data_IF_365356699968
#
_entry.id   IF_365356699968
#
_cell.length_a   1.000
_cell.length_b   1.000
_cell.length_c   1.000
_cell.angle_alpha   90.00
_cell.angle_beta   90.00
_cell.angle_gamma   90.00
#
_symmetry.space_group_name_H-M   'P 1'
#
loop_
_entity.id
_entity.type
_entity.pdbx_description
1 polymer ?
#
# COMPACT_ATOMS: atom_id res chain seq x y z
N UNK A 1 -25.83 52.44 -9.45
CA UNK A 1 -24.64 52.07 -8.99
C UNK A 1 -23.96 50.72 -8.46
N UNK A 2 -25.30 50.05 -7.67
CA UNK A 2 -25.30 48.81 -6.99
C UNK A 2 -25.02 47.39 -8.06
N UNK A 3 -26.18 47.72 -8.45
CA UNK A 3 -25.93 46.37 -9.60
C UNK A 3 -24.64 46.31 -10.77
N UNK A 4 -23.90 47.40 -10.73
CA UNK A 4 -22.66 47.27 -11.29
C UNK A 4 -21.60 45.96 -10.51
N UNK A 5 -21.68 46.11 -9.17
CA UNK A 5 -20.63 45.50 -7.96
C UNK A 5 -21.51 43.98 -7.75
N UNK A 6 -22.55 43.88 -8.41
CA UNK A 6 -23.26 42.61 -7.96
C UNK A 6 -22.50 41.48 -9.31
N UNK A 7 -22.71 42.05 -10.20
CA UNK A 7 -22.39 41.36 -11.44
C UNK A 7 -20.60 40.94 -12.09
N UNK A 8 -19.83 41.78 -11.15
CA UNK A 8 -18.39 41.22 -10.68
C UNK A 8 -18.19 40.78 -9.39
N UNK A 9 -18.97 39.88 -8.85
CA UNK A 9 -18.83 39.33 -7.97
C UNK A 9 -18.85 37.94 -8.53
N UNK A 10 -20.09 37.46 -9.36
CA UNK A 10 -20.38 36.17 -9.84
C UNK A 10 -18.82 35.51 -10.28
N UNK A 11 -19.00 35.92 -11.21
CA UNK A 11 -17.17 35.14 -11.98
C UNK A 11 -15.91 34.69 -10.86
N UNK A 12 -15.78 35.87 -9.73
CA UNK A 12 -14.76 35.83 -8.56
C UNK A 12 -15.13 34.48 -7.74
N UNK A 13 -16.26 34.58 -7.78
CA UNK A 13 -16.95 33.34 -6.62
C UNK A 13 -17.16 31.76 -7.50
N UNK A 14 -17.43 32.25 -8.67
CA UNK A 14 -17.17 30.99 -9.76
C UNK A 14 -15.15 30.56 -9.84
N UNK A 15 -14.85 31.22 -10.03
CA UNK A 15 -13.01 30.90 -9.72
C UNK A 15 -12.75 30.52 -8.79
N UNK A 16 -13.04 31.13 -7.50
CA UNK A 16 -12.54 30.75 -6.36
C UNK A 16 -13.77 29.13 -6.25
N UNK A 17 -14.42 28.72 -6.22
CA UNK A 17 -15.20 27.22 -6.24
C UNK A 17 -14.16 26.43 -7.33
N UNK A 18 -13.99 26.88 -8.58
CA UNK A 18 -13.66 25.79 -9.12
C UNK A 18 -11.55 25.91 -8.76
N UNK A 19 -11.05 26.89 -8.00
CA UNK A 19 -10.05 26.41 -6.86
C UNK A 19 -9.82 25.65 -6.14
N UNK A 20 -10.89 26.00 -5.30
CA UNK A 20 -11.29 25.17 -4.14
C UNK A 20 -11.50 23.42 -4.82
N UNK A 21 -12.42 23.25 -5.77
CA UNK A 21 -12.80 22.01 -6.27
C UNK A 21 -11.20 21.31 -6.58
N UNK A 22 -10.71 22.12 -7.25
CA UNK A 22 -9.16 21.48 -7.49
C UNK A 22 -8.01 21.34 -6.60
N UNK A 23 -8.45 21.90 -5.36
CA UNK A 23 -7.38 21.63 -4.67
C UNK A 23 -7.78 20.44 -3.70
N UNK A 24 -9.04 20.35 -4.05
CA UNK A 24 -9.74 18.91 -3.09
C UNK A 24 -9.78 17.68 -3.58
N UNK A 25 -9.64 18.11 -5.02
CA UNK A 25 -9.12 16.66 -5.68
C UNK A 25 -7.94 16.38 -6.02
N UNK A 26 -6.94 17.60 -5.72
CA UNK A 26 -5.24 17.31 -5.49
C UNK A 26 -5.27 16.79 -3.92
N UNK A 27 -5.86 17.08 -3.30
CA UNK A 27 -5.79 16.64 -1.76
C UNK A 27 -6.39 15.34 -1.28
N UNK A 28 -6.84 14.71 -2.29
CA UNK A 28 -7.05 12.95 -2.82
C UNK A 28 -5.39 12.60 -2.79
N UNK A 29 -4.59 12.20 -2.36
CA UNK A 29 -3.66 11.84 -2.32
C UNK A 29 -3.49 10.50 -3.38
N UNK A 30 -2.78 10.97 -4.55
CA UNK A 30 -2.89 10.08 -5.82
C UNK A 30 -2.23 8.65 -5.04
N UNK A 31 -2.20 7.73 -4.94
CA UNK A 31 -1.53 6.72 -3.90
C UNK A 31 -1.18 6.02 -5.32
N UNK A 32 0.16 5.87 -4.86
CA UNK A 32 1.27 5.52 -6.37
C UNK A 32 1.10 3.51 -6.60
N UNK A 33 1.23 3.18 -7.61
CA UNK A 33 1.01 2.05 -8.34
C UNK A 33 1.15 0.97 -7.24
N UNK A 34 2.62 1.60 -6.77
CA UNK A 34 3.30 -0.13 -5.60
C UNK A 34 2.89 -0.03 -4.09
N UNK A 35 2.37 1.08 -3.98
CA UNK A 35 1.45 1.04 -2.66
C UNK A 35 -0.05 0.40 -2.69
N UNK A 36 -0.61 0.91 -3.75
CA UNK A 36 -1.63 0.47 -4.14
C UNK A 36 -1.82 -1.33 -4.40
N UNK A 37 -0.41 -2.26 -5.40
CA UNK A 37 -0.41 -3.56 -5.50
C UNK A 37 0.16 -4.26 -4.11
N UNK A 38 0.77 -3.42 -3.29
CA UNK A 38 0.85 -3.88 -1.91
C UNK A 38 -0.45 -4.13 -1.23
N UNK A 39 -0.97 -3.18 -0.82
CA UNK A 39 -2.24 -3.30 -0.31
C UNK A 39 -3.65 -4.70 -0.93
N UNK A 40 -3.55 -4.59 -2.43
CA UNK A 40 -4.01 -5.42 -3.18
C UNK A 40 -3.52 -7.03 -2.56
N UNK A 41 -2.14 -7.23 -2.51
CA UNK A 41 -1.76 -8.37 -2.11
C UNK A 41 -1.80 -8.61 -0.74
N UNK A 42 -1.96 -7.69 0.47
CA UNK A 42 -2.40 -8.14 2.05
C UNK A 42 -3.59 -8.31 1.77
N UNK A 43 -4.71 -7.75 1.28
CA UNK A 43 -6.27 -8.09 0.95
C UNK A 43 -6.13 -9.64 0.75
N UNK A 44 -5.85 -9.70 -0.14
CA UNK A 44 -6.02 -11.11 -0.88
C UNK A 44 -5.76 -12.13 0.16
N UNK A 45 -4.27 -12.04 0.68
CA UNK A 45 -3.52 -12.66 1.80
C UNK A 45 -4.71 -12.84 3.07
N UNK A 46 -5.21 -11.56 2.85
CA UNK A 46 -6.16 -11.72 4.64
C UNK A 46 -7.37 -12.56 3.86
N UNK A 47 -7.68 -12.72 2.82
CA UNK A 47 -9.43 -13.01 2.27
C UNK A 47 -9.20 -14.63 2.21
N UNK A 48 -7.40 -15.44 2.04
CA UNK A 48 -6.90 -16.45 1.93
C UNK A 48 -6.65 -16.95 3.47
N UNK A 49 -6.41 -16.31 4.64
CA UNK A 49 -6.41 -16.01 5.98
C UNK A 49 -7.70 -16.59 6.33
N UNK A 50 -8.77 -15.94 6.10
CA UNK A 50 -9.84 -16.09 6.89
C UNK A 50 -10.62 -17.31 6.43
N UNK A 51 -10.55 -17.93 5.07
CA UNK A 51 -11.04 -18.99 4.81
C UNK A 51 -10.52 -20.05 5.89
N UNK A 52 -9.37 -20.24 6.44
CA UNK A 52 -8.50 -21.32 7.00
C UNK A 52 -8.61 -20.47 8.10
N UNK A 53 -9.00 -19.77 9.00
CA UNK A 53 -8.93 -19.24 10.59
C UNK A 53 -10.52 -20.19 10.91
N UNK A 54 -9.93 -20.71 12.42
CA UNK A 54 -10.89 -21.73 13.00
C UNK A 54 -11.59 -20.23 14.23
N UNK A 55 -13.03 -20.74 14.02
CA UNK A 55 -13.61 -19.38 15.25
C UNK A 55 -12.81 -19.16 16.14
N UNK A 56 -11.87 -19.86 16.71
CA UNK A 56 -11.22 -19.26 18.05
C UNK A 56 -9.91 -18.85 17.99
N UNK A 57 -9.24 -18.27 16.68
CA UNK A 57 -8.18 -17.73 16.19
C UNK A 57 -8.61 -16.81 15.96
N UNK A 58 -7.38 -15.29 16.47
CA UNK A 58 -7.91 -14.57 15.87
C UNK A 58 -6.84 -13.89 15.35
N UNK A 59 -7.13 -12.87 13.97
CA UNK A 59 -6.31 -12.24 13.11
C UNK A 59 -6.57 -10.84 13.37
N UNK A 60 -5.67 -10.17 13.39
CA UNK A 60 -4.80 -8.43 13.42
C UNK A 60 -4.28 -8.15 11.86
N UNK A 61 -5.06 -6.80 11.54
CA UNK A 61 -4.22 -6.86 10.34
C UNK A 61 -3.72 -5.30 10.11
N UNK A 62 -2.39 -4.82 9.63
CA UNK A 62 -2.54 -3.68 9.69
C UNK A 62 -1.96 -3.29 11.11
N UNK A 63 -1.12 -4.04 11.82
CA UNK A 63 -0.80 -3.90 13.11
C UNK A 63 0.52 -2.63 13.22
N UNK A 64 0.88 -2.15 13.76
CA UNK A 64 1.63 -0.98 14.14
C UNK A 64 2.08 -1.08 15.39
N UNK A 65 3.68 -1.00 15.71
CA UNK A 65 4.24 -1.61 16.87
C UNK A 65 5.69 -0.51 16.97
N UNK A 66 5.39 -0.10 18.32
CA UNK A 66 7.13 0.28 18.76
C UNK A 66 7.75 -0.28 19.51
N UNK A 67 9.24 -0.82 19.05
CA UNK A 67 10.20 -1.59 19.48
C UNK A 67 11.30 -0.65 19.55
N UNK A 68 11.78 0.00 20.73
CA UNK A 68 13.02 0.85 20.96
C UNK A 68 12.56 2.09 20.37
N UNK A 69 12.02 2.70 20.34
CA UNK A 69 11.21 4.15 19.96
C UNK A 69 11.16 3.51 18.22
N UNK A 70 11.19 2.91 17.77
CA UNK A 70 11.49 3.02 16.06
C UNK A 70 9.75 1.84 15.47
N UNK A 71 8.90 2.55 15.09
CA UNK A 71 7.66 2.29 14.70
C UNK A 71 7.86 1.15 13.06
N UNK A 72 7.31 0.00 13.64
CA UNK A 72 7.01 -0.72 12.39
C UNK A 72 5.52 -1.04 12.29
N UNK A 73 5.90 -1.90 11.22
CA UNK A 73 4.31 -2.09 11.07
C UNK A 73 3.98 -3.70 10.21
N UNK A 74 3.12 -4.33 10.56
CA UNK A 74 3.09 -5.74 10.64
C UNK A 74 1.58 -6.08 9.73
N UNK A 75 1.86 -6.69 8.61
CA UNK A 75 0.64 -6.71 7.44
C UNK A 75 -0.23 -7.70 8.45
N UNK A 76 0.11 -8.81 9.01
CA UNK A 76 -1.12 -9.70 9.43
C UNK A 76 -0.25 -10.57 10.83
N UNK A 77 -0.89 -10.41 11.69
CA UNK A 77 -0.86 -11.07 13.21
C UNK A 77 -1.48 -12.36 13.57
N UNK A 78 -1.37 -13.37 13.21
CA UNK A 78 -2.57 -14.52 13.63
C UNK A 78 -2.46 -15.45 14.90
N UNK A 79 -2.89 -15.23 15.99
CA UNK A 79 -3.28 -15.80 17.39
C UNK A 79 -3.87 -16.43 17.72
N UNK A 80 -3.53 -17.84 18.10
CA UNK A 80 -4.34 -19.14 18.17
C UNK A 80 -3.52 -20.05 18.93
N UNK A 81 -4.19 -21.22 19.49
CA UNK A 81 -3.89 -22.04 20.54
C UNK A 81 -2.57 -22.52 20.58
N UNK A 82 -1.92 -22.73 19.09
CA UNK A 82 -0.68 -23.07 18.85
C UNK A 82 1.03 -21.97 18.58
N UNK A 83 0.11 -21.04 19.47
CA UNK A 83 1.49 -19.52 18.95
C UNK A 83 0.52 -18.44 18.49
N UNK A 84 1.62 -18.02 18.30
CA UNK A 84 1.22 -15.91 17.14
C UNK A 84 2.37 -16.59 16.02
N UNK A 85 1.75 -16.11 15.14
CA UNK A 85 1.87 -16.29 13.80
C UNK A 85 1.98 -14.75 13.29
N UNK A 86 3.14 -14.26 12.75
CA UNK A 86 3.12 -13.26 11.91
C UNK A 86 3.37 -12.94 10.23
N UNK A 87 3.03 -12.54 9.73
CA UNK A 87 3.09 -13.09 8.81
C UNK A 87 2.81 -11.66 7.29
N UNK A 88 4.09 -11.45 6.71
CA UNK A 88 4.56 -10.74 5.96
C UNK A 88 3.86 -10.59 4.71
N UNK A 89 3.65 -9.71 3.80
CA UNK A 89 3.39 -9.73 2.49
C UNK A 89 4.06 -9.28 1.20
N UNK A 90 4.44 -9.87 0.86
CA UNK A 90 4.95 -9.47 -0.32
C UNK A 90 4.70 -9.51 -1.81
N UNK A 91 3.90 -8.49 -2.21
CA UNK A 91 3.69 -9.01 -3.38
C UNK A 91 4.17 -8.12 -4.96
N UNK A 92 5.15 -9.00 -5.38
CA UNK A 92 6.17 -8.56 -6.50
C UNK A 92 5.48 -8.50 -7.89
N UNK A 93 6.06 -7.34 -8.66
CA UNK A 93 5.21 -7.97 -9.93
C UNK A 93 6.53 -8.59 -11.24
N UNK A 94 6.42 -8.85 -11.44
CA UNK A 94 8.00 -9.79 -12.68
C UNK A 94 8.36 -11.05 -12.11
N UNK A 95 9.60 -11.19 -12.76
CA UNK A 95 9.99 -12.53 -12.30
C UNK A 95 10.59 -12.46 -11.11
N UNK A 96 10.75 -13.72 -10.30
CA UNK A 96 11.71 -12.97 -9.05
C UNK A 96 12.80 -14.63 -9.57
N UNK A 97 14.05 -13.99 -9.23
CA UNK A 97 15.67 -15.15 -9.67
C UNK A 97 15.76 -15.08 -8.18
N UNK A 98 16.44 -16.04 -7.62
CA UNK A 98 17.03 -16.52 -6.49
C UNK A 98 16.87 -17.79 -5.58
N UNK A 99 17.63 -18.31 -5.03
CA UNK A 99 17.54 -19.27 -4.08
C UNK A 99 16.93 -18.96 -2.60
N UNK A 100 16.99 -19.82 -1.82
CA UNK A 100 17.13 -19.71 -0.30
C UNK A 100 18.43 -19.20 0.39
N UNK A 101 19.50 -19.79 0.06
CA UNK A 101 20.49 -19.02 0.63
C UNK A 101 20.96 -17.98 -0.30
N UNK A 102 20.35 -17.23 -0.87
CA UNK A 102 20.88 -15.62 -1.30
C UNK A 102 20.31 -15.28 -0.34
N UNK A 103 21.31 -13.87 -0.20
CA UNK A 103 20.86 -12.49 0.39
C UNK A 103 20.19 -11.52 -0.19
N UNK A 104 20.23 -11.90 -1.67
CA UNK A 104 19.46 -10.98 -2.29
C UNK A 104 18.88 -11.47 -3.38
N UNK A 105 17.79 -11.41 -3.92
CA UNK A 105 17.27 -11.54 -5.29
C UNK A 105 16.92 -10.94 -6.46
N UNK A 106 17.13 -11.34 -7.54
CA UNK A 106 16.91 -10.28 -8.89
C UNK A 106 15.47 -10.68 -9.00
N UNK A 107 15.04 -9.13 -9.19
CA UNK A 107 13.55 -8.78 -9.65
C UNK A 107 13.44 -8.74 -10.95
N UNK A 108 13.22 -9.25 -12.00
CA UNK A 108 12.87 -8.28 -13.50
C UNK A 108 11.57 -7.87 -13.67
N UNK A 109 10.72 -6.84 -14.67
CA UNK A 109 9.52 -6.54 -14.96
C UNK A 109 9.95 -5.91 -16.50
N UNK A 110 8.66 -6.25 -17.36
CA UNK A 110 8.89 -5.81 -18.56
C UNK A 110 7.71 -4.58 -18.42
N UNK A 111 8.15 -3.22 -18.97
CA UNK A 111 7.44 -2.10 -19.13
C UNK A 111 6.57 -2.81 -20.10
N UNK A 112 5.07 -1.89 -19.96
CA UNK A 112 4.17 -1.59 -21.22
C UNK A 112 4.84 -1.59 -22.58
N UNK A 113 5.72 -0.54 -22.84
CA UNK A 113 6.60 -0.36 -23.81
C UNK A 113 7.52 -1.61 -24.21
N UNK A 114 7.61 -2.50 -23.54
CA UNK A 114 8.87 -3.86 -23.94
C UNK A 114 10.13 -3.60 -23.21
N UNK A 115 10.40 -2.47 -22.48
CA UNK A 115 11.43 -2.39 -21.79
C UNK A 115 11.29 -3.35 -20.78
N UNK A 116 12.75 -3.71 -20.26
CA UNK A 116 12.88 -4.73 -19.52
C UNK A 116 14.08 -4.16 -18.42
N UNK A 117 13.74 -4.12 -16.95
CA UNK A 117 14.30 -3.66 -15.83
C UNK A 117 14.68 -4.69 -14.88
N UNK A 118 15.76 -4.55 -14.41
CA UNK A 118 16.15 -5.14 -13.27
C UNK A 118 16.32 -4.56 -11.80
N UNK A 119 15.61 -5.21 -10.55
CA UNK A 119 16.36 -4.62 -9.80
C UNK A 119 16.42 -6.00 -8.47
N UNK A 120 17.68 -5.42 -7.95
CA UNK A 120 17.92 -6.39 -6.48
C UNK A 120 16.71 -5.64 -4.84
N UNK A 121 16.31 -7.14 -4.93
CA UNK A 121 15.77 -7.21 -3.48
C UNK A 121 16.04 -8.12 -2.76
N UNK A 122 16.00 -7.48 -1.23
CA UNK A 122 16.57 -8.99 -0.40
C UNK A 122 15.77 -9.99 -0.26
N UNK A 123 15.91 -10.92 0.12
CA UNK A 123 15.34 -12.22 0.17
C UNK A 123 14.57 -11.83 1.53
N UNK A 124 13.13 -12.49 1.03
CA UNK A 124 12.26 -12.31 2.78
C UNK A 124 12.50 -13.16 3.61
N UNK A 125 12.66 -14.28 3.54
CA UNK A 125 13.32 -15.43 4.63
C UNK A 125 14.57 -14.99 4.93
N UNK A 126 15.44 -14.41 4.69
CA UNK A 126 16.30 -13.60 5.59
C UNK A 126 16.56 -12.53 6.77
N UNK A 127 14.99 -11.87 6.10
CA UNK A 127 14.59 -10.69 7.25
C UNK A 127 14.00 -11.53 8.38
N UNK A 128 15.05 -12.16 9.13
CA UNK A 128 15.04 -12.64 10.30
C UNK A 128 15.06 -11.73 11.70
#
# INVERSE_FOLDING_TARGET
METALIAGLGPVFVFCMLLLVIFLCKSQGYESGQKRAGRQGENYVCDLICQVLKEKDLLFSNVSIEIEGKRTELDHIIVNNRGIFIIEVKNYSGSLMGTDNDYEWVKTKISSSGNSYTKIVKNPEMLK
#
